data_IF_451704690643
#
_entry.id   IF_451704690643
#
_cell.length_a   1.000
_cell.length_b   1.000
_cell.length_c   1.000
_cell.angle_alpha   90.00
_cell.angle_beta   90.00
_cell.angle_gamma   90.00
#
_symmetry.space_group_name_H-M   'P 1'
#
loop_
_entity.id
_entity.type
_entity.pdbx_description
1 polymer ?
#
# COMPACT_ATOMS: atom_id res chain seq x y z
N UNK A 1 -23.71 31.06 -40.88
CA UNK A 1 -22.41 31.27 -42.34
C UNK A 1 -22.15 30.15 -42.43
N UNK A 2 -22.50 29.49 -44.17
CA UNK A 2 -22.91 30.25 -45.10
C UNK A 2 -21.59 30.70 -45.48
N UNK A 3 -21.08 30.76 -46.17
CA UNK A 3 -21.64 30.12 -47.70
C UNK A 3 -20.69 28.41 -48.75
N UNK A 4 -21.13 28.31 -49.77
CA UNK A 4 -21.50 28.43 -50.70
C UNK A 4 -23.13 27.28 -51.25
N UNK A 5 -22.34 27.44 -52.78
CA UNK A 5 -23.29 26.75 -53.77
C UNK A 5 -22.46 25.82 -55.12
N UNK A 6 -23.15 25.10 -55.23
CA UNK A 6 -22.75 24.67 -56.89
C UNK A 6 -22.81 23.49 -57.62
N UNK A 7 -23.24 22.52 -58.07
CA UNK A 7 -22.87 21.79 -59.25
C UNK A 7 -23.23 22.69 -60.72
N UNK A 8 -23.06 22.13 -62.24
CA UNK A 8 -23.63 20.93 -62.18
C UNK A 8 -22.75 20.46 -63.72
N UNK A 9 -23.55 19.29 -63.86
CA UNK A 9 -23.09 18.32 -65.42
C UNK A 9 -22.32 19.07 -66.27
N UNK A 10 -21.90 17.90 -66.88
CA UNK A 10 -21.81 17.68 -68.15
C UNK A 10 -21.25 16.42 -69.05
N UNK A 11 -21.88 15.67 -70.05
CA UNK A 11 -21.66 14.21 -70.25
C UNK A 11 -20.25 14.29 -71.03
N UNK A 12 -19.90 13.15 -70.96
CA UNK A 12 -19.73 12.39 -72.71
C UNK A 12 -18.68 11.18 -72.36
N UNK A 13 -19.82 10.18 -72.89
CA UNK A 13 -19.25 8.75 -73.78
C UNK A 13 -17.71 8.04 -73.72
N UNK A 14 -17.55 7.04 -73.65
CA UNK A 14 -16.27 6.54 -74.34
C UNK A 14 -15.89 4.87 -73.57
N UNK A 15 -16.15 4.26 -74.59
CA UNK A 15 -16.18 2.61 -74.27
C UNK A 15 -14.62 2.20 -73.51
N UNK A 16 -14.45 1.08 -72.73
CA UNK A 16 -13.49 0.07 -73.08
C UNK A 16 -14.17 -0.96 -71.84
N UNK A 17 -14.00 -2.19 -72.69
CA UNK A 17 -14.70 -3.24 -71.88
C UNK A 17 -13.08 -3.90 -71.45
N UNK A 18 -13.13 -4.54 -70.72
CA UNK A 18 -12.28 -5.64 -70.20
C UNK A 18 -12.49 -6.00 -68.98
N UNK A 19 -13.01 -7.64 -68.92
CA UNK A 19 -13.69 -8.51 -67.74
C UNK A 19 -12.04 -9.12 -67.63
N UNK A 20 -11.46 -9.15 -66.23
CA UNK A 20 -10.56 -9.98 -65.41
C UNK A 20 -10.75 -9.99 -64.36
N UNK A 21 -11.38 -10.11 -63.39
CA UNK A 21 -11.00 -9.62 -61.55
C UNK A 21 -11.34 -11.40 -61.50
N UNK A 22 -9.77 -11.85 -61.43
CA UNK A 22 -8.78 -12.48 -60.92
C UNK A 22 -8.94 -13.37 -59.61
N UNK A 23 -10.32 -14.18 -59.41
CA UNK A 23 -10.82 -14.42 -57.89
C UNK A 23 -9.92 -15.67 -57.46
N UNK A 24 -8.59 -15.18 -56.55
CA UNK A 24 -7.73 -16.24 -56.53
C UNK A 24 -8.11 -17.41 -55.60
N UNK A 25 -7.61 -18.48 -55.69
CA UNK A 25 -7.82 -19.88 -54.94
C UNK A 25 -7.86 -20.10 -53.36
N UNK A 26 -9.39 -20.12 -53.35
CA UNK A 26 -10.00 -20.09 -51.67
C UNK A 26 -8.84 -20.88 -50.88
N UNK A 27 -8.55 -20.34 -49.64
CA UNK A 27 -7.62 -21.00 -48.89
C UNK A 27 -7.57 -22.74 -48.79
N UNK A 28 -6.40 -23.66 -48.86
CA UNK A 28 -7.12 -24.96 -48.53
C UNK A 28 -7.22 -25.09 -47.01
N UNK A 29 -8.49 -25.64 -46.44
CA UNK A 29 -9.04 -26.02 -45.65
C UNK A 29 -8.30 -27.61 -45.24
N UNK A 30 -7.56 -27.06 -44.52
CA UNK A 30 -6.71 -28.64 -43.46
C UNK A 30 -7.50 -29.28 -42.98
N UNK A 31 -7.51 -30.62 -43.20
CA UNK A 31 -7.91 -31.87 -42.98
C UNK A 31 -8.40 -31.94 -41.16
N UNK A 32 -9.35 -31.74 -40.32
CA UNK A 32 -9.60 -31.96 -39.21
C UNK A 32 -8.98 -32.89 -38.59
N UNK A 33 -8.01 -32.91 -37.89
CA UNK A 33 -7.38 -34.06 -37.04
C UNK A 33 -8.34 -34.74 -35.88
N UNK A 34 -8.36 -36.12 -36.24
CA UNK A 34 -9.33 -36.74 -35.02
C UNK A 34 -8.90 -35.85 -33.63
N UNK A 35 -9.96 -36.45 -32.90
CA UNK A 35 -10.09 -36.16 -31.35
C UNK A 35 -8.87 -37.15 -30.47
N UNK A 36 -8.30 -36.60 -29.79
CA UNK A 36 -7.46 -37.21 -28.57
C UNK A 36 -7.76 -37.25 -27.34
N UNK A 37 -8.87 -36.70 -26.98
CA UNK A 37 -9.51 -36.81 -25.98
C UNK A 37 -10.52 -37.68 -26.10
N UNK A 38 -11.44 -38.25 -24.90
CA UNK A 38 -12.50 -39.04 -25.21
C UNK A 38 -13.59 -38.64 -24.16
N UNK A 39 -15.00 -38.50 -24.42
CA UNK A 39 -15.84 -38.28 -23.73
C UNK A 39 -16.23 -39.39 -21.90
N UNK A 40 -16.12 -38.95 -21.05
CA UNK A 40 -15.71 -39.35 -19.39
C UNK A 40 -13.91 -39.19 -19.50
N UNK A 41 -13.10 -38.73 -20.37
CA UNK A 41 -11.75 -39.35 -19.84
C UNK A 41 -11.32 -38.08 -18.48
N UNK A 42 -10.51 -38.15 -17.85
CA UNK A 42 -10.04 -37.74 -16.77
C UNK A 42 -9.14 -36.97 -16.94
N UNK A 43 -8.57 -36.28 -16.51
CA UNK A 43 -7.49 -34.78 -16.42
C UNK A 43 -7.08 -34.37 -14.89
N UNK A 44 -6.68 -35.18 -14.30
CA UNK A 44 -6.21 -34.38 -12.61
C UNK A 44 -8.14 -34.77 -11.76
N UNK A 45 -8.16 -33.52 -11.70
CA UNK A 45 -9.95 -33.48 -11.06
C UNK A 45 -10.83 -32.97 -12.15
N UNK A 46 -10.48 -32.64 -13.78
CA UNK A 46 -11.14 -32.77 -14.56
C UNK A 46 -11.88 -33.88 -15.17
N UNK A 47 -12.97 -34.31 -15.48
CA UNK A 47 -13.90 -35.26 -16.03
C UNK A 47 -14.08 -34.85 -17.82
N UNK A 48 -14.15 -34.56 -18.59
CA UNK A 48 -14.59 -34.57 -20.33
C UNK A 48 -15.58 -34.91 -20.22
N UNK A 49 -16.82 -33.45 -20.61
CA UNK A 49 -18.21 -34.37 -20.36
C UNK A 49 -18.32 -33.91 -21.95
N UNK A 50 -18.61 -32.85 -22.51
CA UNK A 50 -18.97 -32.53 -23.84
C UNK A 50 -17.51 -31.99 -25.02
N UNK A 51 -17.58 -32.14 -26.29
CA UNK A 51 -16.25 -31.47 -27.24
C UNK A 51 -17.21 -30.28 -27.72
N UNK A 52 -16.22 -28.81 -27.44
CA UNK A 52 -16.83 -27.79 -27.82
C UNK A 52 -16.31 -27.22 -29.14
N UNK A 53 -16.07 -28.07 -29.92
CA UNK A 53 -15.51 -27.84 -30.87
C UNK A 53 -14.36 -27.17 -31.16
N UNK A 54 -13.97 -27.02 -32.60
CA UNK A 54 -12.62 -25.75 -32.93
C UNK A 54 -12.28 -26.37 -33.63
N UNK A 55 -11.48 -25.25 -35.03
CA UNK A 55 -11.27 -25.19 -36.41
C UNK A 55 -9.72 -25.88 -37.10
N UNK A 56 -9.16 -25.68 -35.41
CA UNK A 56 -7.43 -26.36 -35.75
C UNK A 56 -7.39 -26.37 -34.41
N UNK A 57 -5.94 -28.17 -34.61
CA UNK A 57 -5.86 -29.07 -33.42
C UNK A 57 -5.71 -28.72 -31.97
N UNK A 58 -4.89 -27.37 -32.32
CA UNK A 58 -4.63 -26.70 -30.93
C UNK A 58 -5.37 -26.00 -30.13
N UNK A 59 -6.77 -25.48 -31.31
CA UNK A 59 -8.03 -25.28 -31.09
C UNK A 59 -9.22 -25.73 -30.73
N UNK A 60 -9.39 -27.27 -30.63
CA UNK A 60 -10.28 -27.91 -29.79
C UNK A 60 -10.22 -27.62 -28.50
N UNK A 61 -11.80 -27.84 -28.15
CA UNK A 61 -11.82 -27.59 -26.66
C UNK A 61 -13.01 -28.25 -25.90
N UNK A 62 -12.64 -28.69 -24.76
CA UNK A 62 -13.77 -29.94 -24.07
C UNK A 62 -14.42 -28.94 -22.88
N UNK A 63 -15.33 -29.22 -23.19
CA UNK A 63 -15.86 -29.17 -21.58
C UNK A 63 -15.97 -29.97 -21.12
N UNK A 64 -15.38 -29.51 -19.55
CA UNK A 64 -15.47 -30.63 -18.51
C UNK A 64 -16.01 -30.08 -16.97
N UNK A 65 -16.38 -31.18 -16.29
CA UNK A 65 -16.79 -31.16 -15.18
C UNK A 65 -15.54 -31.53 -13.91
N UNK A 66 -15.32 -30.74 -12.98
CA UNK A 66 -14.66 -30.68 -11.78
C UNK A 66 -14.95 -31.54 -10.85
N UNK A 67 -14.13 -32.31 -10.32
CA UNK A 67 -14.85 -33.14 -8.88
C UNK A 67 -15.65 -32.09 -7.67
N UNK A 68 -14.95 -30.73 -7.64
CA UNK A 68 -15.43 -29.91 -7.21
C UNK A 68 -17.24 -29.25 -7.33
N UNK A 69 -17.72 -29.92 -8.24
CA UNK A 69 -19.52 -29.46 -8.94
C UNK A 69 -19.26 -27.96 -10.18
N UNK A 70 -17.79 -27.77 -10.18
CA UNK A 70 -17.88 -26.53 -10.94
C UNK A 70 -17.30 -27.09 -12.48
N UNK A 71 -17.61 -26.35 -13.45
CA UNK A 71 -17.33 -26.59 -14.72
C UNK A 71 -16.04 -25.50 -15.72
N UNK A 72 -15.49 -25.83 -16.63
CA UNK A 72 -14.52 -25.10 -17.57
C UNK A 72 -14.45 -25.61 -18.88
N UNK A 73 -14.41 -24.84 -19.74
CA UNK A 73 -13.81 -25.49 -21.22
C UNK A 73 -12.19 -25.11 -21.25
N UNK A 74 -11.85 -26.18 -21.63
CA UNK A 74 -10.44 -26.25 -21.46
C UNK A 74 -10.04 -26.90 -23.03
N UNK A 75 -8.75 -25.99 -23.41
CA UNK A 75 -8.31 -26.93 -24.58
C UNK A 75 -7.66 -28.08 -24.42
N UNK A 76 -7.66 -28.99 -25.76
CA UNK A 76 -7.72 -30.68 -25.94
C UNK A 76 -5.85 -30.78 -25.25
N UNK A 77 -5.05 -29.57 -25.74
CA UNK A 77 -3.85 -29.71 -25.12
C UNK A 77 -3.39 -29.47 -24.05
N UNK A 78 -4.04 -28.39 -23.33
CA UNK A 78 -3.84 -28.30 -22.01
C UNK A 78 -4.43 -29.71 -21.27
N UNK A 79 -5.22 -30.48 -21.08
CA UNK A 79 -5.56 -31.44 -20.44
C UNK A 79 -4.85 -32.20 -20.77
N UNK A 80 -4.64 -33.28 -22.21
CA UNK A 80 -2.99 -34.41 -22.33
C UNK A 80 -1.99 -33.85 -21.89
N UNK A 81 -1.66 -32.39 -21.91
CA UNK A 81 -0.22 -32.08 -21.87
C UNK A 81 -0.30 -31.50 -20.05
N UNK A 82 -1.19 -31.63 -19.34
CA UNK A 82 -1.94 -31.26 -17.94
C UNK A 82 -1.51 -29.93 -17.78
N UNK A 83 -1.77 -29.02 -18.52
CA UNK A 83 -1.63 -27.53 -18.30
C UNK A 83 -2.60 -27.37 -16.92
N UNK A 84 -4.00 -27.72 -17.57
CA UNK A 84 -4.88 -27.64 -16.54
C UNK A 84 -5.24 -28.74 -16.28
N UNK A 85 -5.89 -28.75 -14.74
CA UNK A 85 -6.27 -30.03 -13.90
C UNK A 85 -7.29 -30.11 -13.21
N UNK A 86 -7.57 -28.74 -12.70
CA UNK A 86 -8.70 -28.52 -12.28
C UNK A 86 -9.52 -27.34 -12.64
N UNK A 87 -10.99 -26.78 -12.53
CA UNK A 87 -11.82 -25.97 -13.03
C UNK A 87 -10.70 -24.27 -12.46
N UNK A 88 -9.89 -24.57 -11.43
CA UNK A 88 -9.49 -23.29 -10.65
C UNK A 88 -9.35 -23.78 -9.23
N UNK A 89 -10.57 -24.33 -8.94
CA UNK A 89 -10.88 -24.39 -7.22
C UNK A 89 -9.50 -24.80 -6.76
N UNK A 90 -8.56 -25.61 -7.12
CA UNK A 90 -6.97 -25.78 -6.54
C UNK A 90 -6.55 -24.82 -6.12
N UNK A 91 -6.30 -24.02 -6.69
CA UNK A 91 -6.30 -22.46 -6.78
C UNK A 91 -6.28 -21.53 -5.85
N UNK A 92 -7.70 -21.67 -6.38
CA UNK A 92 -8.94 -20.80 -5.17
C UNK A 92 -8.47 -20.97 -3.73
N UNK A 93 -8.11 -22.39 -3.18
CA UNK A 93 -8.21 -23.15 -1.61
C UNK A 93 -6.79 -22.75 -1.48
N UNK A 94 -5.89 -23.13 -2.55
CA UNK A 94 -4.28 -22.69 -1.80
C UNK A 94 -4.15 -21.25 -1.48
N UNK A 95 -4.34 -20.77 -2.18
CA UNK A 95 -4.87 -18.96 -2.19
C UNK A 95 -5.28 -18.60 -1.07
N UNK A 96 -6.49 -19.28 -0.95
CA UNK A 96 -7.39 -18.86 0.57
C UNK A 96 -6.26 -19.45 1.58
N UNK A 97 -5.72 -21.00 2.01
CA UNK A 97 -4.67 -21.00 3.31
C UNK A 97 -4.11 -20.63 2.96
N UNK A 98 -2.93 -19.96 2.18
CA UNK A 98 -1.96 -19.31 2.61
C UNK A 98 -2.77 -17.54 2.66
N UNK A 99 -3.47 -16.82 2.32
CA UNK A 99 -3.90 -15.81 2.94
C UNK A 99 -4.71 -15.96 4.27
N UNK A 100 -5.09 -16.62 4.93
CA UNK A 100 -5.64 -17.20 6.10
C UNK A 100 -4.66 -17.67 6.77
N UNK A 101 -3.69 -17.85 6.70
CA UNK A 101 -2.16 -18.02 7.15
C UNK A 101 -2.12 -17.03 7.67
N UNK A 102 -1.23 -16.48 6.72
CA UNK A 102 -0.76 -15.06 6.67
C UNK A 102 -2.03 -13.63 7.30
N UNK A 103 -3.14 -14.06 7.72
CA UNK A 103 -3.90 -13.11 8.23
C UNK A 103 -3.46 -13.37 9.73
N UNK A 104 -3.61 -14.81 9.88
CA UNK A 104 -3.92 -15.00 11.61
C UNK A 104 -2.42 -15.22 12.15
N UNK A 105 -1.11 -14.72 11.55
CA UNK A 105 -0.28 -14.59 11.75
C UNK A 105 0.16 -12.76 11.99
N UNK A 106 -0.43 -12.15 10.84
CA UNK A 106 -0.39 -10.48 11.06
C UNK A 106 -1.45 -9.99 12.54
N UNK A 107 -2.57 -10.71 12.79
CA UNK A 107 -3.61 -10.50 14.01
C UNK A 107 -3.66 -11.07 15.09
N UNK A 108 -4.04 -12.30 14.90
CA UNK A 108 -4.31 -12.97 16.20
C UNK A 108 -3.51 -12.84 17.46
N UNK A 109 -3.54 -12.98 18.81
CA UNK A 109 -2.81 -12.61 19.03
C UNK A 109 -2.11 -10.89 19.57
N UNK A 110 -2.30 -10.17 18.67
CA UNK A 110 -1.86 -8.81 18.35
C UNK A 110 -2.57 -7.67 18.86
N UNK A 111 -2.60 -6.70 19.98
CA UNK A 111 -3.56 -5.79 20.00
C UNK A 111 -3.28 -4.73 19.08
N UNK A 112 -4.58 -3.90 19.18
CA UNK A 112 -4.46 -2.61 17.85
C UNK A 112 -5.80 -1.89 18.70
N UNK A 113 -4.72 -1.10 19.40
CA UNK A 113 -5.38 -0.04 20.32
C UNK A 113 -5.76 -0.63 21.47
N UNK A 114 -6.85 -0.76 22.14
CA UNK A 114 -7.60 -1.41 23.10
C UNK A 114 -8.42 -3.12 22.59
N UNK A 115 -8.36 -3.07 21.27
CA UNK A 115 -8.89 -4.84 21.07
C UNK A 115 -7.55 -5.53 20.56
N UNK A 116 -8.13 -7.12 21.26
CA UNK A 116 -6.93 -8.15 21.30
C UNK A 116 -7.65 -8.93 20.30
N UNK A 117 -6.77 -9.34 19.28
CA UNK A 117 -7.76 -9.74 18.35
C UNK A 117 -7.80 -11.33 18.54
N UNK A 118 -8.40 -12.38 19.12
CA UNK A 118 -8.11 -13.69 19.68
C UNK A 118 -8.51 -14.63 18.37
N UNK A 119 -9.38 -14.44 17.04
CA UNK A 119 -9.74 -15.11 16.00
C UNK A 119 -9.76 -14.48 14.80
N UNK A 120 -9.42 -15.10 13.68
CA UNK A 120 -9.86 -14.78 12.64
C UNK A 120 -10.78 -15.95 11.18
N UNK A 121 -12.05 -14.97 11.31
CA UNK A 121 -13.13 -16.10 10.77
C UNK A 121 -12.87 -15.75 8.78
N UNK A 122 -13.57 -16.42 8.30
CA UNK A 122 -13.71 -16.33 7.13
C UNK A 122 -14.83 -14.77 6.46
N UNK A 123 -14.26 -14.74 5.58
CA UNK A 123 -15.27 -13.03 4.77
C UNK A 123 -16.56 -13.47 5.01
N UNK A 124 -17.54 -12.57 4.49
CA UNK A 124 -18.95 -13.03 4.50
C UNK A 124 -19.32 -11.96 3.97
N UNK A 125 -20.36 -11.90 3.18
CA UNK A 125 -21.79 -11.54 1.84
C UNK A 125 -20.26 -11.37 0.93
N UNK A 126 -20.81 -10.24 0.54
CA UNK A 126 -19.48 -9.38 -0.64
C UNK A 126 -18.16 -8.88 -0.21
N UNK A 127 -18.02 -8.55 0.94
CA UNK A 127 -16.83 -8.40 1.39
C UNK A 127 -15.80 -9.63 0.85
N UNK A 128 -14.81 -9.15 0.72
CA UNK A 128 -13.18 -9.93 0.29
C UNK A 128 -12.19 -10.13 1.49
N UNK A 129 -12.92 -9.28 2.27
CA UNK A 129 -11.29 -9.25 3.67
C UNK A 129 -12.20 -10.41 4.86
N UNK A 130 -11.19 -10.83 5.55
CA UNK A 130 -11.45 -11.70 6.31
C UNK A 130 -11.76 -11.04 7.18
N UNK A 131 -12.75 -11.54 8.66
CA UNK A 131 -13.20 -10.83 9.54
C UNK A 131 -12.83 -11.21 10.87
N UNK A 132 -12.79 -10.10 11.69
CA UNK A 132 -11.92 -10.78 12.91
C UNK A 132 -13.02 -10.60 14.26
N UNK A 133 -12.70 -11.92 14.83
CA UNK A 133 -12.62 -11.20 16.15
C UNK A 133 -12.18 -10.65 17.27
N UNK A 134 -12.69 -9.88 18.52
CA UNK A 134 -11.41 -9.19 19.30
C UNK A 134 -12.22 -9.32 20.74
N UNK A 135 -11.38 -9.32 21.88
CA UNK A 135 -11.32 -8.99 23.30
C UNK A 135 -11.20 -7.33 22.66
N UNK A 136 -11.71 -6.74 24.53
CA UNK A 136 -11.73 -5.21 24.40
C UNK A 136 -10.63 -5.29 25.75
N UNK A 137 -10.08 -4.66 25.71
CA UNK A 137 -9.54 -4.25 27.31
C UNK A 137 -10.48 -3.15 28.30
N UNK A 138 -11.31 -2.62 27.66
CA UNK A 138 -13.05 -2.26 28.41
C UNK A 138 -13.35 -3.77 29.16
N UNK A 139 -13.42 -5.05 29.22
CA UNK A 139 -13.70 -6.27 29.31
C UNK A 139 -15.34 -6.26 28.79
N UNK A 140 -16.06 -5.69 27.99
CA UNK A 140 -16.97 -5.89 27.15
C UNK A 140 -17.15 -7.33 27.36
N UNK A 141 -18.21 -7.60 27.79
CA UNK A 141 -19.31 -9.66 27.25
C UNK A 141 -18.97 -9.76 26.14
N UNK A 142 -19.43 -8.71 25.72
CA UNK A 142 -19.22 -9.26 23.48
C UNK A 142 -18.35 -9.03 23.18
N UNK A 143 -17.93 -10.02 22.27
CA UNK A 143 -16.66 -10.18 21.66
C UNK A 143 -16.81 -8.96 20.31
N UNK A 144 -15.94 -7.68 19.74
CA UNK A 144 -15.80 -7.20 19.09
C UNK A 144 -15.97 -7.95 17.67
N UNK A 145 -16.83 -7.97 16.72
CA UNK A 145 -16.68 -8.01 15.12
C UNK A 145 -16.63 -7.55 14.11
N UNK A 146 -15.43 -7.57 13.22
CA UNK A 146 -15.50 -6.34 12.00
C UNK A 146 -14.62 -7.11 11.05
N UNK A 147 -14.19 -6.59 10.01
CA UNK A 147 -13.33 -6.89 8.83
C UNK A 147 -11.74 -6.41 9.11
N UNK A 148 -11.10 -7.08 8.64
CA UNK A 148 -9.67 -6.77 9.18
C UNK A 148 -9.00 -5.60 7.82
N UNK A 149 -9.88 -4.89 7.09
CA UNK A 149 -9.41 -3.74 6.71
C UNK A 149 -9.79 -2.29 7.92
N UNK A 150 -10.37 -2.83 8.76
CA UNK A 150 -11.00 -1.30 9.64
C UNK A 150 -9.92 -1.40 10.99
N UNK A 151 -9.13 -2.69 11.19
CA UNK A 151 -8.05 -2.60 12.33
C UNK A 151 -7.10 -2.16 11.31
N UNK A 152 -6.41 -2.46 10.21
CA UNK A 152 -5.30 -1.86 9.57
C UNK A 152 -5.63 0.04 9.28
N UNK A 153 -6.69 0.24 9.23
CA UNK A 153 -7.10 1.95 9.27
C UNK A 153 -7.07 2.72 10.42
N UNK A 154 -7.75 1.93 11.67
CA UNK A 154 -7.55 2.37 12.69
C UNK A 154 -8.96 3.43 12.86
N UNK A 155 -9.70 2.59 12.20
CA UNK A 155 -11.47 3.31 12.20
C UNK A 155 -11.44 2.24 13.94
N UNK A 156 -11.66 1.10 13.76
CA UNK A 156 -11.93 0.22 14.92
C UNK A 156 -10.77 0.09 15.91
N UNK A 157 -11.02 0.12 17.32
CA UNK A 157 -10.04 0.38 18.14
C UNK A 157 -10.46 -0.08 19.75
N UNK A 158 -11.85 -0.29 19.85
CA UNK A 158 -12.38 -0.78 20.82
C UNK A 158 -13.67 -1.09 20.99
N UNK A 159 -14.52 -2.14 21.61
CA UNK A 159 -15.23 -2.40 21.73
C UNK A 159 -16.38 -1.81 21.53
N UNK A 160 -16.78 0.26 22.22
CA UNK A 160 -17.15 0.97 21.59
C UNK A 160 -17.20 1.65 20.38
N UNK A 161 -18.24 1.99 20.06
CA UNK A 161 -18.31 2.55 18.46
C UNK A 161 -19.54 3.91 18.42
N UNK A 162 -20.08 4.93 18.18
CA UNK A 162 -18.83 6.02 17.96
C UNK A 162 -19.48 7.09 19.47
N UNK A 163 -19.09 6.77 20.61
CA UNK A 163 -18.64 8.09 21.66
C UNK A 163 -17.72 7.93 22.42
N UNK A 164 -16.58 8.50 21.62
CA UNK A 164 -15.43 8.52 22.58
C UNK A 164 -15.06 10.31 22.79
N UNK A 165 -15.04 10.56 24.42
CA UNK A 165 -14.83 11.57 24.75
C UNK A 165 -13.09 12.27 24.24
N UNK A 166 -12.96 13.07 24.36
CA UNK A 166 -11.67 13.63 24.52
C UNK A 166 -10.36 13.02 24.83
N UNK A 167 -10.97 12.85 26.29
CA UNK A 167 -10.03 12.61 27.10
C UNK A 167 -9.39 10.70 26.88
N UNK A 168 -10.79 9.49 26.59
CA UNK A 168 -10.31 8.60 26.17
C UNK A 168 -9.45 8.43 24.86
N UNK A 169 -10.11 9.72 23.92
CA UNK A 169 -8.99 9.60 22.80
C UNK A 169 -7.36 9.48 22.85
N UNK A 170 -7.15 10.90 23.94
CA UNK A 170 -5.69 10.82 24.82
C UNK A 170 -5.36 9.39 24.95
N UNK A 171 -6.06 8.71 26.40
CA UNK A 171 -5.78 7.58 26.67
C UNK A 171 -5.38 6.55 25.48
N UNK A 172 -6.05 6.37 24.53
CA UNK A 172 -6.08 5.32 23.52
C UNK A 172 -4.51 5.75 22.84
N UNK A 173 -4.55 6.91 22.44
CA UNK A 173 -3.64 7.49 22.08
C UNK A 173 -2.00 7.33 22.22
N UNK A 174 -1.92 7.00 23.73
CA UNK A 174 -0.54 6.85 25.13
C UNK A 174 -1.00 5.77 24.62
N UNK A 175 -1.58 4.80 25.05
CA UNK A 175 -1.67 3.07 25.36
C UNK A 175 -1.23 2.66 23.86
N UNK A 176 -1.36 3.19 22.67
CA UNK A 176 -0.67 3.15 21.05
C UNK A 176 0.78 3.19 21.38
N UNK A 177 0.70 4.28 21.60
CA UNK A 177 2.48 4.79 21.59
C UNK A 177 3.18 4.02 22.97
N UNK A 178 2.69 3.52 24.02
CA UNK A 178 3.80 2.30 24.78
C UNK A 178 3.70 1.30 24.35
N UNK A 179 2.87 0.66 23.38
CA UNK A 179 2.91 -0.46 22.65
C UNK A 179 4.13 -0.49 21.52
N UNK A 180 4.10 0.54 20.69
CA UNK A 180 5.31 0.68 20.07
C UNK A 180 6.68 1.09 20.55
N UNK A 181 6.10 1.57 21.82
CA UNK A 181 7.72 1.77 23.11
C UNK A 181 8.22 0.50 23.13
N UNK A 182 7.06 -0.54 23.36
CA UNK A 182 7.70 -1.99 23.77
C UNK A 182 7.44 -2.82 23.10
N UNK A 183 7.81 -2.62 21.61
CA UNK A 183 8.05 -3.21 20.30
C UNK A 183 7.51 -3.63 19.25
N UNK A 184 5.59 -3.24 19.42
CA UNK A 184 4.74 -3.12 18.36
C UNK A 184 4.97 -2.75 17.25
N UNK A 185 5.43 -3.69 16.38
CA UNK A 185 5.60 -3.39 15.01
C UNK A 185 4.27 -3.65 13.19
N UNK A 186 3.28 -4.60 14.36
CA UNK A 186 2.45 -4.80 13.30
C UNK A 186 1.40 -3.31 13.06
N UNK A 187 1.79 -2.19 13.26
CA UNK A 187 0.77 -0.97 13.16
C UNK A 187 1.41 -0.65 11.98
N UNK A 188 0.72 -0.73 10.84
CA UNK A 188 1.20 -0.22 9.60
C UNK A 188 0.91 1.91 9.85
N UNK A 189 1.32 2.36 8.70
CA UNK A 189 1.91 3.78 8.96
C UNK A 189 0.89 4.69 8.52
N UNK A 190 -0.31 4.08 8.10
CA UNK A 190 -1.57 5.19 8.09
C UNK A 190 -2.70 4.44 8.83
N UNK A 191 -2.51 3.43 9.92
CA UNK A 191 -3.47 3.71 11.18
C UNK A 191 -3.53 4.77 11.86
N UNK A 192 -4.34 5.17 12.12
CA UNK A 192 -4.89 6.27 12.55
C UNK A 192 -4.36 6.67 13.52
N UNK A 193 -4.09 6.23 14.86
CA UNK A 193 -3.23 6.28 15.78
C UNK A 193 -2.21 6.61 15.16
N UNK A 194 -1.11 5.87 14.68
CA UNK A 194 0.28 6.23 14.48
C UNK A 194 0.67 7.45 13.51
N UNK A 195 -0.62 8.18 12.62
CA UNK A 195 -0.67 9.44 11.81
C UNK A 195 -0.71 10.13 13.17
N UNK A 196 -1.74 10.41 14.02
CA UNK A 196 -1.60 11.53 15.05
C UNK A 196 -0.28 11.38 16.13
N UNK A 197 -0.03 10.22 16.34
CA UNK A 197 1.10 10.39 16.73
C UNK A 197 2.09 10.79 16.58
N UNK A 198 2.70 10.62 14.79
CA UNK A 198 3.59 11.37 14.19
C UNK A 198 3.49 13.35 14.23
N UNK A 199 2.17 13.46 14.06
CA UNK A 199 1.67 14.80 13.53
C UNK A 199 1.79 15.85 14.92
N UNK A 200 1.57 15.31 16.09
CA UNK A 200 2.21 15.24 17.80
C UNK A 200 3.33 14.81 17.67
N UNK A 201 4.37 14.95 16.92
CA UNK A 201 6.27 14.80 16.63
C UNK A 201 5.92 13.51 17.67
N UNK A 202 5.75 13.03 18.54
CA UNK A 202 5.64 11.75 19.52
C UNK A 202 6.18 10.41 18.90
N UNK A 203 6.04 10.25 17.68
CA UNK A 203 6.52 8.90 16.99
C UNK A 203 7.20 9.86 15.69
N UNK A 204 8.27 9.29 14.58
CA UNK A 204 9.39 9.87 14.15
C UNK A 204 9.29 9.25 12.72
N UNK A 205 8.54 9.95 11.72
CA UNK A 205 7.72 9.69 10.53
C UNK A 205 8.25 8.92 9.43
N UNK A 206 9.19 8.92 9.37
CA UNK A 206 9.99 7.87 8.61
C UNK A 206 10.87 6.43 8.99
N UNK A 207 10.80 6.05 10.46
CA UNK A 207 11.33 4.88 11.15
C UNK A 207 10.73 4.49 11.88
N UNK A 208 9.21 5.15 12.58
CA UNK A 208 8.53 4.39 13.23
C UNK A 208 9.11 4.69 15.21
N UNK A 209 10.20 5.23 15.49
CA UNK A 209 10.80 5.27 16.52
C UNK A 209 9.92 6.20 17.11
N UNK A 210 9.84 5.77 18.49
CA UNK A 210 9.15 6.89 19.89
C UNK A 210 10.37 8.15 19.89
N UNK A 211 10.09 9.12 19.76
CA UNK A 211 10.75 9.74 20.25
C UNK A 211 11.07 11.00 21.57
N UNK A 212 11.69 11.68 22.11
CA UNK A 212 11.97 11.70 23.22
C UNK A 212 11.05 13.00 24.16
N UNK A 213 10.14 13.21 22.85
CA UNK A 213 8.70 13.65 23.52
C UNK A 213 8.12 12.53 23.33
N UNK A 214 7.81 11.61 22.81
CA UNK A 214 6.85 10.67 23.30
C UNK A 214 7.21 9.72 24.22
N UNK A 215 8.34 9.59 24.67
CA UNK A 215 8.76 9.23 25.73
C UNK A 215 8.68 9.98 27.17
N UNK A 216 8.49 11.41 26.80
CA UNK A 216 8.12 12.22 28.10
C UNK A 216 6.76 12.53 28.39
N UNK A 217 5.94 12.04 27.37
CA UNK A 217 4.44 11.87 26.95
C UNK A 217 3.62 10.56 27.48
N UNK A 218 4.75 9.59 27.68
CA UNK A 218 4.20 8.37 28.33
C UNK A 218 4.78 8.30 29.80
N UNK A 219 5.76 9.13 30.19
CA UNK A 219 6.36 9.54 31.99
C UNK A 219 5.32 10.30 32.65
N UNK A 220 4.85 10.96 31.64
CA UNK A 220 3.65 12.06 32.22
C UNK A 220 1.89 10.90 31.92
N UNK A 221 2.07 10.44 31.26
CA UNK A 221 0.81 10.29 31.13
C UNK A 221 -0.37 11.06 30.34
N UNK A 222 0.37 12.28 29.61
CA UNK A 222 -0.21 13.30 28.97
C UNK A 222 0.42 13.64 28.01
N UNK A 223 0.08 13.66 26.69
CA UNK A 223 0.23 14.90 26.07
C UNK A 223 0.55 16.14 26.16
N UNK A 224 1.76 16.86 26.88
CA UNK A 224 2.03 18.11 26.44
C UNK A 224 1.94 18.84 25.34
N UNK A 225 1.59 20.07 25.03
CA UNK A 225 1.92 20.77 23.96
C UNK A 225 3.80 20.30 23.57
N UNK A 226 3.49 20.01 22.22
CA UNK A 226 5.05 20.50 21.66
C UNK A 226 5.50 21.46 22.36
N UNK A 227 6.50 21.40 22.65
CA UNK A 227 7.37 23.00 23.06
C UNK A 227 7.36 23.93 22.06
N UNK A 228 6.25 24.60 21.69
CA UNK A 228 6.87 25.82 21.06
C UNK A 228 8.13 26.21 20.68
N UNK A 229 8.61 25.61 19.65
CA UNK A 229 10.10 25.51 19.31
C UNK A 229 10.65 26.90 19.50
N UNK A 230 11.46 27.54 20.36
CA UNK A 230 11.62 28.49 21.19
C UNK A 230 11.59 29.29 20.01
N UNK A 231 10.86 30.47 20.01
CA UNK A 231 10.67 31.19 19.10
C UNK A 231 12.43 31.62 18.11
N UNK A 232 12.36 30.93 16.95
CA UNK A 232 13.80 31.42 16.23
C UNK A 232 14.58 32.46 16.83
N UNK A 233 15.55 32.54 17.30
CA UNK A 233 15.64 33.85 17.14
C UNK A 233 16.43 34.29 16.11
N UNK A 234 15.78 35.30 15.35
CA UNK A 234 15.89 35.62 13.67
C UNK A 234 16.86 36.86 13.49
N UNK A 235 18.24 35.91 14.07
CA UNK A 235 19.69 36.33 13.86
C UNK A 235 19.65 37.16 12.73
N UNK A 236 19.80 38.36 13.07
CA UNK A 236 20.75 39.24 11.62
C UNK A 236 21.92 38.79 10.86
N UNK A 237 22.34 38.88 9.59
CA UNK A 237 23.67 38.60 9.05
C UNK A 237 24.71 39.17 9.91
N UNK A 238 24.54 40.15 10.41
CA UNK A 238 25.32 40.86 11.05
C UNK A 238 26.18 40.18 12.76
N UNK A 239 24.69 39.88 13.27
CA UNK A 239 24.85 39.18 14.86
C UNK A 239 25.42 38.02 14.44
N UNK A 240 24.94 37.11 13.18
CA UNK A 240 25.93 36.09 12.87
C UNK A 240 26.90 35.71 12.81
N UNK A 241 27.51 37.10 11.95
CA UNK A 241 28.71 37.25 11.75
C UNK A 241 29.43 37.87 12.97
N UNK A 242 29.14 38.47 13.64
CA UNK A 242 29.66 38.95 15.52
C UNK A 242 29.48 37.45 16.00
N UNK A 243 28.60 36.55 16.33
CA UNK A 243 28.72 35.31 16.76
C UNK A 243 29.88 34.30 16.55
N UNK A 244 30.07 34.37 14.69
CA UNK A 244 31.33 33.47 14.00
C UNK A 244 31.99 34.76 14.57
N UNK A 245 32.35 35.53 14.48
CA UNK A 245 33.88 36.15 15.21
C UNK A 245 33.85 35.67 16.32
N UNK A 246 33.54 36.17 17.28
CA UNK A 246 33.10 35.62 18.98
C UNK A 246 33.98 34.24 19.24
N UNK A 247 33.51 33.24 18.38
CA UNK A 247 33.70 31.71 18.03
C UNK A 247 34.99 31.24 17.43
N UNK A 248 36.36 32.37 16.89
CA UNK A 248 37.44 32.33 16.39
C UNK A 248 38.43 32.83 17.82
N UNK A 249 37.76 33.75 19.02
CA UNK A 249 38.57 34.47 19.99
C UNK A 249 38.39 33.72 21.42
N UNK A 250 37.61 32.57 21.55
CA UNK A 250 37.45 32.00 23.04
C UNK A 250 38.55 30.82 22.68
N UNK A 251 39.01 30.38 23.82
CA UNK A 251 39.59 28.60 23.98
C UNK A 251 38.51 27.92 24.56
N UNK A 252 37.43 27.90 24.30
CA UNK A 252 35.94 26.98 25.03
C UNK A 252 35.76 26.51 23.27
N UNK A 253 35.38 25.37 23.82
CA UNK A 253 35.35 23.98 22.33
C UNK A 253 34.09 24.81 21.60
N UNK A 254 33.80 24.40 20.11
CA UNK A 254 32.54 25.22 19.40
C UNK A 254 31.21 24.70 20.15
N UNK A 255 31.47 23.51 20.98
CA UNK A 255 30.02 23.01 21.24
C UNK A 255 29.57 23.87 22.78
N UNK A 256 30.83 23.57 23.37
CA UNK A 256 30.00 24.04 24.02
C UNK A 256 29.75 25.91 24.15
N UNK A 257 30.81 26.84 23.23
CA UNK A 257 30.26 28.20 23.33
C UNK A 257 29.04 28.51 22.03
N UNK A 258 28.85 26.84 21.10
CA UNK A 258 27.52 26.43 20.67
C UNK A 258 26.23 26.79 21.76
N UNK A 259 26.08 26.43 22.46
CA UNK A 259 25.30 26.02 23.96
C UNK A 259 25.13 27.07 24.60
N UNK A 260 26.38 28.12 24.80
CA UNK A 260 25.95 29.33 25.63
C UNK A 260 25.32 30.21 24.69
N UNK A 261 25.27 30.33 23.81
CA UNK A 261 25.19 30.92 22.77
C UNK A 261 23.77 31.04 22.27
N UNK A 262 23.00 29.71 22.59
CA UNK A 262 21.48 28.91 22.41
C UNK A 262 21.18 28.55 21.07
N UNK A 263 22.82 28.13 20.30
CA UNK A 263 22.37 27.71 18.68
C UNK A 263 22.89 26.33 18.48
N UNK A 264 22.89 25.32 18.10
CA UNK A 264 23.38 24.29 17.19
C UNK A 264 24.30 24.33 16.54
N UNK A 265 25.66 23.48 17.34
CA UNK A 265 26.64 23.33 16.71
C UNK A 265 27.09 23.03 15.04
N UNK A 266 25.75 22.32 14.33
CA UNK A 266 26.00 22.57 13.27
C UNK A 266 25.54 23.75 12.55
N UNK A 267 24.72 24.84 13.27
CA UNK A 267 24.25 26.14 12.94
C UNK A 267 25.77 26.52 12.68
N UNK A 268 26.27 27.01 14.00
CA UNK A 268 27.36 27.83 13.97
C UNK A 268 28.68 27.07 12.93
N UNK A 269 28.62 26.25 12.31
CA UNK A 269 29.44 25.71 11.24
C UNK A 269 28.55 26.12 10.13
N UNK A 270 27.59 25.80 10.22
CA UNK A 270 27.14 26.70 8.54
C UNK A 270 27.32 28.18 8.38
N UNK A 271 27.47 28.89 9.48
CA UNK A 271 27.80 30.01 9.24
C UNK A 271 29.02 30.63 9.00
N UNK A 272 30.31 29.87 9.97
CA UNK A 272 31.29 30.16 9.52
C UNK A 272 31.54 29.42 8.03
N UNK A 273 30.92 28.67 7.57
CA UNK A 273 30.94 28.11 5.84
C UNK A 273 30.89 29.08 5.16
N UNK A 274 29.30 29.84 5.28
CA UNK A 274 28.88 30.98 4.62
C UNK A 274 29.56 32.19 4.58
N UNK A 275 30.17 32.68 5.84
CA UNK A 275 30.98 33.88 6.10
C UNK A 275 32.41 33.96 5.32
N UNK A 276 32.96 32.70 5.14
CA UNK A 276 34.21 32.11 4.77
C UNK A 276 34.28 32.12 3.20
N UNK A 277 33.04 32.31 2.81
CA UNK A 277 33.00 31.80 0.81
C UNK A 277 32.64 33.38 0.79
N UNK A 278 32.07 34.45 1.75
CA UNK A 278 31.81 35.13 1.33
C UNK A 278 32.56 36.80 1.14
N UNK A 279 33.55 36.42 1.31
CA UNK A 279 35.05 37.14 1.92
C UNK A 279 34.97 38.51 2.45
N UNK A 280 34.10 38.36 3.84
CA UNK A 280 33.76 39.18 4.56
C UNK A 280 34.63 38.30 5.97
N UNK A 281 35.05 37.86 6.17
CA UNK A 281 36.45 37.33 6.55
C UNK A 281 37.43 37.63 5.88
N UNK A 282 38.36 38.85 6.08
CA UNK A 282 39.55 39.48 6.29
C UNK A 282 40.46 38.31 6.88
N UNK A 283 41.92 38.03 6.43
CA UNK A 283 42.94 37.16 6.81
C UNK A 283 43.01 37.23 8.43
N UNK A 284 43.07 38.74 9.17
CA UNK A 284 43.04 38.82 10.39
C UNK A 284 42.19 38.29 11.22
N UNK A 285 41.21 37.78 10.30
CA UNK A 285 40.01 37.56 11.30
C UNK A 285 40.20 35.67 11.65
N UNK A 286 41.06 35.36 10.88
CA UNK A 286 40.97 33.72 11.46
C UNK A 286 42.31 33.23 11.94
N UNK A 287 42.91 34.52 12.65
CA UNK A 287 44.28 33.99 13.90
C UNK A 287 42.87 34.01 15.22
#
# INVERSE_FOLDING_TARGET
>A
MRDYLHGPSSQVNGALSFASDEVGPKARRTPKRERRVQLGQVFGLLTAIEDLGGDRAMAYRWKCRCACGGETASSEYSLIYGNVRSCGCIGFENMYKRRLAAARERFVGKTWGWLTVTEILPPAGNDRNFRFVASCACGAPNFKIGNTASLLSGWVSTCCSPRFSMQSKNTLLLDVLRQIHEGATHYPRNYRAVKLLTERGALHKRTGAVTNHGRKCLATGKFSSLPVAAPRKDWTDEQRLAIVLSSYRGEVLHAEFAAKVGISITTLYRWRSKFRKSSLLGPSALR
#
